data_IF_645401739681
#
_entry.id   IF_645401739681
#
_cell.length_a   1.000
_cell.length_b   1.000
_cell.length_c   1.000
_cell.angle_alpha   90.00
_cell.angle_beta   90.00
_cell.angle_gamma   90.00
#
_symmetry.space_group_name_H-M   'P 1'
#
loop_
_entity.id
_entity.type
_entity.pdbx_description
1 polymer ?
#
# COMPACT_ATOMS: atom_id res chain seq x y z
N UNK A 1 25.82 -13.50 20.20
CA UNK A 1 24.94 -14.94 19.96
C UNK A 1 23.71 -14.54 20.91
N UNK A 2 22.76 -13.15 19.50
CA UNK A 2 21.27 -13.52 19.81
C UNK A 2 20.73 -12.32 19.14
N UNK A 3 21.07 -11.92 17.81
CA UNK A 3 20.29 -10.96 16.82
C UNK A 3 19.57 -11.60 16.26
N UNK A 4 19.01 -12.51 16.14
CA UNK A 4 18.13 -12.87 15.33
C UNK A 4 16.19 -12.98 15.32
N UNK A 5 15.81 -11.92 15.99
CA UNK A 5 14.56 -11.72 16.71
C UNK A 5 13.66 -10.84 15.84
N UNK A 6 14.24 -10.40 14.47
CA UNK A 6 13.15 -9.49 14.51
C UNK A 6 13.03 -9.18 12.84
N UNK A 7 13.89 -10.59 12.07
CA UNK A 7 13.68 -10.55 10.74
C UNK A 7 12.81 -10.75 9.84
N UNK A 8 11.41 -11.31 9.96
CA UNK A 8 10.40 -11.42 9.07
C UNK A 8 8.83 -10.80 8.87
N UNK A 9 8.98 -9.74 9.97
CA UNK A 9 7.79 -8.89 10.23
C UNK A 9 7.51 -7.77 8.93
N UNK A 10 8.11 -7.73 7.85
CA UNK A 10 8.16 -6.38 6.90
C UNK A 10 7.75 -6.83 5.46
N UNK A 11 6.76 -8.24 5.74
CA UNK A 11 6.12 -8.67 4.83
C UNK A 11 4.48 -7.85 4.17
N UNK A 12 3.54 -7.44 5.29
CA UNK A 12 2.90 -7.38 5.49
C UNK A 12 2.67 -5.45 4.60
N UNK A 13 3.65 -4.79 4.72
CA UNK A 13 3.49 -3.28 3.98
C UNK A 13 4.53 -3.42 2.71
N UNK A 14 5.18 -4.60 2.69
CA UNK A 14 5.68 -5.42 1.18
C UNK A 14 4.27 -5.03 0.08
N UNK A 15 3.04 -5.28 0.30
CA UNK A 15 1.94 -5.46 -0.33
C UNK A 15 1.69 -4.13 -1.29
N UNK A 16 1.76 -2.50 -0.06
CA UNK A 16 1.15 -1.30 -0.43
C UNK A 16 2.43 -0.64 -0.94
N UNK A 17 4.14 -0.90 -0.09
CA UNK A 17 5.08 -0.71 -0.84
C UNK A 17 5.77 -1.18 -1.27
N UNK A 18 5.68 -2.44 -1.70
CA UNK A 18 6.19 -3.71 -2.76
C UNK A 18 5.41 -3.33 -3.85
N UNK A 19 4.09 -3.18 -3.94
CA UNK A 19 3.78 -2.11 -5.18
C UNK A 19 4.24 -1.54 -5.73
N UNK A 20 4.46 -0.78 -4.51
CA UNK A 20 5.27 0.60 -4.95
C UNK A 20 6.71 0.42 -5.31
N UNK A 21 7.86 -0.74 -5.06
CA UNK A 21 8.73 -1.15 -5.72
C UNK A 21 9.08 -1.91 -6.77
N UNK A 22 7.68 -2.24 -7.56
CA UNK A 22 7.72 -3.32 -8.28
C UNK A 22 6.95 -2.66 -9.71
N UNK A 23 6.42 -1.60 -9.32
CA UNK A 23 5.80 -0.72 -10.45
C UNK A 23 6.42 0.56 -11.73
N UNK A 24 6.48 -0.12 -13.20
CA UNK A 24 6.83 0.92 -14.20
C UNK A 24 5.85 1.81 -14.10
N UNK A 25 6.31 2.84 -13.84
CA UNK A 25 6.05 4.27 -14.24
C UNK A 25 6.94 4.76 -15.33
N UNK A 26 6.28 4.42 -16.70
CA UNK A 26 7.26 5.15 -18.05
C UNK A 26 6.28 6.37 -18.03
N UNK A 27 6.36 7.47 -18.77
CA UNK A 27 6.21 9.11 -19.46
C UNK A 27 4.84 7.98 -19.91
N UNK A 28 3.33 8.75 -19.18
CA UNK A 28 2.82 9.38 -20.10
C UNK A 28 3.12 11.03 -19.81
N UNK A 29 3.52 10.82 -21.19
CA UNK A 29 3.57 12.34 -21.83
C UNK A 29 2.93 13.58 -21.15
N UNK A 30 2.76 14.38 -20.63
CA UNK A 30 2.32 15.39 -19.92
C UNK A 30 1.26 15.90 -21.28
N UNK A 31 -0.22 15.46 -21.73
CA UNK A 31 -0.34 15.08 -22.70
C UNK A 31 -2.19 14.95 -22.70
N UNK A 32 -3.01 15.88 -22.74
CA UNK A 32 -4.11 15.85 -22.88
C UNK A 32 -5.34 15.03 -22.36
N UNK A 33 -5.93 15.72 -21.60
CA UNK A 33 -7.21 15.40 -20.71
C UNK A 33 -8.29 14.54 -21.41
N UNK A 34 -7.71 12.90 -21.18
CA UNK A 34 -9.06 12.00 -21.58
C UNK A 34 -9.54 12.35 -20.10
N UNK A 35 -10.83 12.20 -20.13
CA UNK A 35 -12.00 11.96 -19.37
C UNK A 35 -11.82 10.54 -18.45
N UNK A 36 -11.16 10.25 -17.27
CA UNK A 36 -11.45 9.63 -16.18
C UNK A 36 -12.29 8.99 -15.85
N UNK A 37 -13.75 8.86 -17.04
CA UNK A 37 -15.17 7.87 -16.11
C UNK A 37 -14.96 6.46 -16.28
N UNK A 38 -14.10 6.64 -14.99
CA UNK A 38 -15.05 5.66 -13.99
C UNK A 38 -14.22 5.59 -12.27
N UNK A 39 -13.99 6.44 -11.37
CA UNK A 39 -13.45 5.81 -10.32
C UNK A 39 -13.85 4.21 -9.95
N UNK A 40 -13.24 3.56 -9.99
CA UNK A 40 -13.30 2.20 -9.40
C UNK A 40 -14.46 2.51 -8.21
N UNK A 41 -15.19 1.73 -7.60
CA UNK A 41 -16.07 1.83 -6.56
C UNK A 41 -14.85 1.57 -5.58
N UNK A 42 -15.03 2.61 -4.65
CA UNK A 42 -13.85 2.42 -3.57
C UNK A 42 -14.15 1.72 -2.20
N UNK A 43 -15.07 1.08 -2.52
CA UNK A 43 -16.03 0.29 -1.55
C UNK A 43 -15.37 -1.38 -1.87
N UNK A 44 -15.40 -2.07 -0.95
CA UNK A 44 -15.15 -3.38 -0.84
C UNK A 44 -15.90 -4.42 0.34
N UNK A 45 -16.44 -5.53 0.11
CA UNK A 45 -16.92 -6.83 0.66
C UNK A 45 -16.15 -7.06 1.51
N UNK A 46 -16.29 -6.72 2.75
CA UNK A 46 -15.56 -7.31 4.02
C UNK A 46 -16.71 -8.57 4.68
N UNK A 47 -17.23 -10.01 4.75
CA UNK A 47 -18.01 -10.49 5.12
C UNK A 47 -19.43 -9.93 5.16
N UNK A 48 -20.03 -9.52 5.96
CA UNK A 48 -21.41 -8.50 5.94
C UNK A 48 -21.20 -7.18 5.57
N UNK A 49 -20.41 -6.56 5.36
CA UNK A 49 -19.88 -5.16 5.78
C UNK A 49 -19.73 -4.55 4.53
N UNK A 50 -20.08 -3.45 3.80
CA UNK A 50 -19.75 -3.06 3.00
C UNK A 50 -18.76 -1.66 3.60
N UNK A 51 -17.68 -1.69 2.80
CA UNK A 51 -16.56 -0.72 3.47
C UNK A 51 -16.16 0.25 2.49
N UNK A 52 -16.25 1.41 2.51
CA UNK A 52 -15.87 2.62 1.39
C UNK A 52 -14.62 3.23 2.00
N UNK A 53 -13.56 2.78 1.19
CA UNK A 53 -11.89 4.22 1.55
C UNK A 53 -12.53 5.82 1.40
N UNK A 54 -12.14 6.27 2.30
CA UNK A 54 -12.43 7.78 2.06
C UNK A 54 -11.25 8.04 1.04
N UNK A 55 -11.54 9.64 0.00
CA UNK A 55 -10.60 9.80 -0.70
C UNK A 55 -9.78 10.60 0.13
N UNK A 56 -8.24 10.83 -0.69
CA UNK A 56 -7.26 11.33 -0.32
C UNK A 56 -7.41 13.00 0.65
N UNK A 57 -6.78 13.29 1.32
CA UNK A 57 -6.57 14.26 2.35
C UNK A 57 -6.46 15.28 1.77
N UNK A 58 -5.21 15.38 0.22
CA UNK A 58 -5.10 16.45 -0.41
C UNK A 58 -5.90 15.81 -1.97
N UNK A 59 -6.53 16.81 -1.98
CA UNK A 59 -6.85 16.75 -3.61
C UNK A 59 -5.84 17.86 -4.75
N UNK A 60 -6.17 17.76 -5.88
CA UNK A 60 -5.26 18.44 -6.67
C UNK A 60 -5.52 20.07 -6.48
N UNK A 61 -4.56 21.20 -6.96
CA UNK A 61 -4.66 22.43 -6.89
C UNK A 61 -4.78 23.05 -5.77
N UNK A 62 -4.42 22.89 -4.34
CA UNK A 62 -4.49 23.27 -3.22
C UNK A 62 -3.22 23.55 -2.75
N UNK A 63 -3.57 25.34 -2.38
CA UNK A 63 -2.26 25.86 -2.13
C UNK A 63 -1.62 25.42 -0.55
N UNK A 64 -1.06 25.88 -0.48
CA UNK A 64 0.35 25.02 0.94
C UNK A 64 -0.43 25.73 2.30
N UNK A 65 -1.86 27.25 2.38
CA UNK A 65 -2.35 26.84 3.67
C UNK A 65 -3.24 25.86 3.93
N UNK A 66 -3.98 25.58 2.38
CA UNK A 66 -5.02 24.79 2.54
C UNK A 66 -4.51 22.64 2.41
N UNK A 67 -3.20 22.86 2.12
CA UNK A 67 -2.70 21.67 2.29
C UNK A 67 -2.42 21.48 3.88
N UNK A 68 -2.01 22.60 4.54
CA UNK A 68 -1.64 22.39 6.23
C UNK A 68 -2.80 22.10 7.06
N UNK A 69 -4.10 22.49 6.65
CA UNK A 69 -5.10 22.87 6.94
C UNK A 69 -5.88 21.65 6.97
N UNK A 70 -5.85 21.09 5.66
CA UNK A 70 -6.26 19.34 6.09
C UNK A 70 -5.07 18.88 6.06
N UNK A 71 -3.74 19.01 6.56
CA UNK A 71 -2.86 17.70 7.00
C UNK A 71 -3.32 17.91 8.77
N UNK A 72 -3.18 19.14 9.19
CA UNK A 72 -3.60 19.14 10.47
C UNK A 72 -4.53 18.57 11.71
N UNK A 73 -5.35 17.98 11.31
CA UNK A 73 -6.46 16.89 12.28
C UNK A 73 -5.87 15.80 11.96
N UNK A 74 -4.71 15.39 11.38
CA UNK A 74 -3.84 14.03 10.94
C UNK A 74 -2.61 13.89 12.01
N UNK A 75 -2.66 15.46 12.60
CA UNK A 75 -1.56 15.33 13.29
C UNK A 75 -1.49 14.48 15.37
N UNK A 76 -2.50 15.12 15.44
CA UNK A 76 -3.19 14.46 16.87
C UNK A 76 -1.88 15.08 17.92
N UNK A 77 -2.13 16.37 17.89
CA UNK A 77 -1.40 17.19 18.46
C UNK A 77 0.15 17.72 18.36
N UNK A 78 0.80 17.09 17.33
CA UNK A 78 1.86 17.60 16.97
C UNK A 78 2.04 19.01 15.81
N UNK A 79 2.59 20.04 15.86
CA UNK A 79 3.04 21.10 14.89
C UNK A 79 3.12 20.12 13.65
N UNK A 80 2.61 20.94 12.63
CA UNK A 80 2.85 20.77 11.08
C UNK A 80 4.42 20.36 11.27
N UNK A 81 5.54 21.71 11.47
CA UNK A 81 6.91 21.80 11.51
C UNK A 81 7.68 20.21 11.92
N UNK A 82 6.44 19.53 13.39
CA UNK A 82 7.59 18.41 13.75
C UNK A 82 6.94 17.44 13.19
N UNK A 83 5.80 17.49 12.11
CA UNK A 83 5.40 16.13 11.44
C UNK A 83 6.30 16.16 10.21
N UNK A 84 6.33 17.57 9.71
CA UNK A 84 7.20 17.86 8.20
C UNK A 84 9.08 17.82 8.53
N UNK A 85 9.38 17.85 9.62
CA UNK A 85 10.78 17.89 9.67
C UNK A 85 11.58 16.58 8.80
N UNK A 86 12.56 17.29 7.87
CA UNK A 86 13.43 16.06 7.57
C UNK A 86 14.30 15.54 7.93
N UNK A 87 13.66 14.31 8.22
CA UNK A 87 14.69 13.26 9.10
C UNK A 87 13.76 11.96 8.57
N UNK A 88 14.90 11.00 8.56
CA UNK A 88 14.12 9.38 8.61
C UNK A 88 13.63 9.51 9.87
N UNK A 89 13.69 9.73 10.84
CA UNK A 89 12.79 9.54 12.33
C UNK A 89 11.89 10.51 12.37
N UNK A 90 11.71 11.04 11.37
CA UNK A 90 9.83 11.80 11.72
C UNK A 90 9.06 10.97 11.35
N UNK A 91 7.90 11.84 12.06
CA UNK A 91 6.70 11.03 12.64
C UNK A 91 5.71 10.61 11.25
N UNK A 92 5.57 9.17 11.36
CA UNK A 92 4.67 8.48 10.66
C UNK A 92 3.23 7.95 11.78
N UNK A 93 2.23 8.78 11.03
CA UNK A 93 0.91 8.83 11.72
C UNK A 93 0.21 7.63 11.18
N UNK A 94 -0.18 6.58 11.97
CA UNK A 94 -0.98 5.10 11.78
C UNK A 94 -2.56 5.26 12.17
N UNK A 95 -3.07 5.02 11.50
CA UNK A 95 -4.78 5.05 12.18
C UNK A 95 -5.13 3.37 11.92
N UNK A 96 -5.33 2.84 12.71
CA UNK A 96 -6.15 1.58 12.51
C UNK A 96 -7.38 1.41 13.39
N UNK A 97 -8.14 0.86 12.36
CA UNK A 97 -9.79 0.74 13.32
C UNK A 97 -10.19 -0.49 12.81
N UNK A 98 -11.01 -1.29 13.80
CA UNK A 98 -11.63 -2.55 13.56
C UNK A 98 -12.69 -2.51 12.44
N UNK A 99 -12.96 -3.03 11.79
CA UNK A 99 -14.39 -3.56 10.87
C UNK A 99 -15.11 -4.63 11.51
N UNK A 100 -16.07 -4.46 11.84
CA UNK A 100 -16.97 -4.93 13.40
C UNK A 100 -18.76 -5.72 12.41
N UNK A 101 -19.10 -6.76 12.04
CA UNK A 101 -20.49 -6.75 11.98
C UNK A 101 -21.04 -6.22 13.28
N UNK A 102 -22.65 -6.23 12.95
CA UNK A 102 -23.51 -6.01 14.08
C UNK A 102 -23.18 -7.09 15.19
N UNK A 103 -23.09 -7.57 15.40
CA UNK A 103 -22.69 -8.52 16.65
C UNK A 103 -21.53 -8.22 17.43
N UNK A 104 -20.91 -7.40 16.93
CA UNK A 104 -19.40 -6.37 17.25
C UNK A 104 -18.24 -7.59 17.18
N UNK A 105 -18.29 -8.44 16.32
CA UNK A 105 -16.93 -9.66 15.98
C UNK A 105 -16.57 -8.71 14.38
N UNK A 106 -14.74 -9.08 15.00
CA UNK A 106 -13.93 -8.03 14.30
C UNK A 106 -13.94 -8.99 12.83
N UNK A 107 -14.08 -8.14 11.61
CA UNK A 107 -14.31 -8.73 10.48
C UNK A 107 -12.83 -8.59 9.57
N UNK A 108 -11.70 -6.93 10.07
CA UNK A 108 -11.05 -6.51 9.59
C UNK A 108 -10.22 -5.29 10.28
N UNK A 109 -9.49 -5.15 9.31
CA UNK A 109 -9.00 -3.51 9.56
C UNK A 109 -9.43 -2.38 8.44
N UNK A 110 -9.51 -1.47 8.84
CA UNK A 110 -9.12 0.10 7.95
C UNK A 110 -8.20 0.52 8.66
N UNK A 111 -7.07 0.89 7.80
CA UNK A 111 -6.05 1.38 7.80
C UNK A 111 -5.80 2.84 7.06
N UNK A 112 -4.83 3.75 7.55
CA UNK A 112 -4.78 4.65 7.41
C UNK A 112 -3.37 5.48 7.88
N UNK A 113 -2.27 5.56 6.60
CA UNK A 113 -1.06 5.89 7.44
C UNK A 113 -0.48 7.05 6.65
N UNK A 114 -0.17 7.84 6.99
CA UNK A 114 0.15 9.47 6.35
C UNK A 114 1.84 9.82 6.98
N UNK A 115 2.53 10.67 6.16
CA UNK A 115 4.08 10.55 6.39
C UNK A 115 4.47 11.46 5.03
N UNK A 116 5.62 12.22 5.95
CA UNK A 116 6.38 13.63 4.77
C UNK A 116 7.28 12.99 4.67
N UNK A 117 8.09 12.71 2.98
CA UNK A 117 9.10 12.44 2.06
C UNK A 117 9.44 14.02 1.77
N UNK A 118 11.21 14.45 2.00
CA UNK A 118 11.45 15.63 1.69
C UNK A 118 12.59 15.25 0.33
N UNK A 119 11.54 15.21 -1.03
CA UNK A 119 11.57 14.63 -2.31
C UNK A 119 10.72 15.32 -3.06
N UNK A 120 11.58 15.70 -4.24
CA UNK A 120 10.22 16.46 -5.40
C UNK A 120 9.28 15.18 -5.94
N UNK A 121 8.05 15.59 -6.11
CA UNK A 121 7.50 14.45 -6.69
C UNK A 121 7.87 13.82 -8.15
N UNK A 122 8.52 14.32 -8.59
CA UNK A 122 9.07 14.04 -9.99
C UNK A 122 9.96 12.90 -9.75
N UNK A 123 11.15 13.47 -8.60
CA UNK A 123 12.41 12.71 -7.96
C UNK A 123 11.86 11.15 -7.27
N UNK A 124 10.92 11.20 -6.80
CA UNK A 124 9.86 10.69 -6.32
C UNK A 124 9.53 9.50 -7.35
N UNK A 125 8.86 9.91 -8.28
CA UNK A 125 8.60 9.31 -9.46
C UNK A 125 9.97 8.13 -10.42
N UNK A 126 10.40 8.87 -10.92
CA UNK A 126 12.06 8.52 -11.58
C UNK A 126 12.81 7.60 -10.87
N UNK A 127 13.29 7.54 -9.58
CA UNK A 127 14.42 6.96 -8.59
C UNK A 127 13.66 5.66 -8.49
N UNK A 128 12.62 5.26 -8.03
CA UNK A 128 12.33 4.43 -7.27
C UNK A 128 11.89 3.14 -8.26
N UNK A 129 11.65 3.33 -9.36
CA UNK A 129 11.39 2.61 -10.33
C UNK A 129 11.92 1.92 -11.27
N UNK A 130 12.81 2.59 -12.16
CA UNK A 130 13.34 1.33 -13.45
C UNK A 130 14.16 0.86 -12.84
N UNK A 131 15.02 0.83 -11.47
CA UNK A 131 15.88 -0.01 -10.87
C UNK A 131 15.28 -1.12 -10.19
N UNK A 132 14.40 -0.93 -9.70
CA UNK A 132 13.29 -1.96 -9.70
C UNK A 132 12.77 -3.37 -10.32
N UNK A 133 12.79 -2.82 -11.52
CA UNK A 133 11.95 -3.17 -13.10
C UNK A 133 13.15 -4.19 -13.78
N UNK A 134 13.81 -3.78 -14.15
CA UNK A 134 15.25 -4.57 -14.08
C UNK A 134 15.37 -5.82 -13.48
N UNK A 135 15.25 -5.84 -12.05
CA UNK A 135 15.18 -7.05 -11.38
C UNK A 135 16.74 -7.32 -10.90
N UNK A 136 17.75 -6.12 -11.44
CA UNK A 136 19.26 -5.53 -11.21
C UNK A 136 19.55 -6.14 -9.51
N UNK A 137 18.46 -5.67 -8.63
CA UNK A 137 19.01 -6.00 -7.14
C UNK A 137 18.16 -7.07 -6.77
N UNK A 138 18.35 -8.23 -7.25
CA UNK A 138 18.68 -9.44 -5.93
C UNK A 138 19.36 -8.91 -4.69
N UNK A 139 18.89 -8.02 -4.02
CA UNK A 139 19.45 -8.35 -2.44
C UNK A 139 19.88 -9.77 -2.49
N UNK A 140 21.00 -10.32 -2.60
CA UNK A 140 21.75 -11.22 -2.04
C UNK A 140 21.31 -11.98 -0.26
N UNK A 141 21.18 -10.83 0.62
CA UNK A 141 20.80 -11.15 1.79
C UNK A 141 19.31 -11.07 2.30
N UNK A 142 18.27 -11.22 0.98
CA UNK A 142 16.93 -10.94 1.43
C UNK A 142 16.60 -12.43 0.76
N UNK A 143 16.29 -13.35 1.74
CA UNK A 143 16.09 -14.91 1.37
C UNK A 143 14.46 -14.64 1.69
N UNK A 144 13.37 -13.89 1.46
CA UNK A 144 12.00 -13.73 1.80
C UNK A 144 11.73 -12.72 1.11
N UNK A 145 11.98 -12.36 -0.06
CA UNK A 145 11.29 -11.31 -0.89
C UNK A 145 9.94 -11.50 -1.68
N UNK A 146 8.60 -11.10 -1.44
CA UNK A 146 7.73 -11.70 -2.06
C UNK A 146 7.55 -11.93 -3.33
N UNK A 147 7.03 -13.25 -3.88
CA UNK A 147 7.01 -13.00 -5.56
C UNK A 147 6.39 -12.80 -6.05
N UNK A 148 6.48 -11.57 -6.29
CA UNK A 148 5.97 -10.56 -7.15
C UNK A 148 5.60 -10.54 -8.83
N UNK A 149 5.09 -11.83 -9.83
CA UNK A 149 5.64 -11.68 -10.73
C UNK A 149 4.21 -10.87 -11.38
N UNK A 150 5.01 -10.34 -12.99
CA UNK A 150 3.82 -10.15 -13.76
C UNK A 150 3.22 -11.24 -14.44
N UNK A 151 1.60 -10.58 -14.50
CA UNK A 151 0.87 -12.07 -14.93
C UNK A 151 1.18 -12.09 -16.77
N UNK A 152 1.09 -13.43 -17.12
CA UNK A 152 0.81 -12.77 -18.89
C UNK A 152 -0.43 -13.25 -19.34
N UNK A 153 -0.40 -12.20 -20.46
CA UNK A 153 -1.22 -12.24 -20.80
C UNK A 153 -2.37 -13.51 -20.57
N UNK A 154 -2.11 -14.12 -21.40
CA UNK A 154 -2.75 -15.26 -21.49
C UNK A 154 -3.81 -15.48 -19.96
N UNK A 155 -2.98 -15.81 -18.94
CA UNK A 155 -3.97 -15.73 -17.55
C UNK A 155 -4.72 -14.63 -17.53
N UNK A 156 -4.83 -13.40 -17.85
CA UNK A 156 -5.42 -12.48 -17.66
C UNK A 156 -6.97 -13.28 -18.49
N UNK A 157 -6.42 -13.50 -20.00
CA UNK A 157 -7.78 -14.11 -20.62
C UNK A 157 -8.57 -14.91 -19.94
N UNK A 158 -7.87 -15.93 -19.68
CA UNK A 158 -8.51 -17.26 -18.77
C UNK A 158 -9.15 -17.06 -17.89
N UNK A 159 -8.67 -15.26 -17.49
CA UNK A 159 -9.95 -15.12 -15.98
C UNK A 159 -10.88 -14.40 -16.57
N UNK A 160 -11.11 -14.09 -18.01
CA UNK A 160 -11.95 -12.78 -19.04
C UNK A 160 -11.70 -11.95 -18.41
N UNK A 161 -10.41 -11.12 -17.97
CA UNK A 161 -9.95 -9.86 -18.13
C UNK A 161 -9.44 -9.27 -19.22
N UNK A 162 -10.15 -8.03 -19.97
CA UNK A 162 -9.31 -7.65 -21.02
C UNK A 162 -8.34 -6.40 -20.85
N UNK A 163 -7.35 -6.72 -21.26
CA UNK A 163 -6.98 -5.20 -20.90
C UNK A 163 -6.98 -4.15 -21.09
N UNK A 164 -6.70 -3.42 -19.40
CA UNK A 164 -7.58 -2.25 -18.81
C UNK A 164 -6.21 -1.29 -19.48
N UNK A 165 -5.29 -1.47 -20.31
CA UNK A 165 -4.37 -0.46 -20.86
C UNK A 165 -3.35 -0.40 -19.80
N UNK A 166 -2.17 0.49 -20.20
CA UNK A 166 -1.12 0.96 -19.89
C UNK A 166 -0.62 1.69 -18.85
N UNK A 167 -1.67 1.77 -17.82
CA UNK A 167 -1.85 2.48 -16.23
C UNK A 167 -2.29 1.49 -15.36
N UNK A 168 -3.03 0.09 -15.87
CA UNK A 168 -3.45 -0.94 -15.28
C UNK A 168 -2.07 -1.94 -15.20
N UNK A 169 -2.03 -2.73 -14.42
CA UNK A 169 -1.07 -3.87 -14.23
C UNK A 169 -2.09 -5.03 -13.55
N UNK A 170 -1.32 -6.27 -13.45
CA UNK A 170 -1.85 -7.23 -12.85
C UNK A 170 -0.18 -8.01 -12.35
N UNK A 171 -0.31 -8.33 -11.05
CA UNK A 171 0.72 -8.70 -10.27
C UNK A 171 0.03 -9.78 -9.63
N UNK A 172 1.06 -10.98 -9.76
CA UNK A 172 0.64 -11.82 -8.92
C UNK A 172 1.36 -11.97 -7.02
N UNK A 173 0.12 -12.06 -6.53
CA UNK A 173 0.92 -12.46 -5.24
C UNK A 173 1.15 -13.53 -4.11
N UNK A 174 2.14 -13.90 -4.01
CA UNK A 174 2.47 -14.70 -3.26
C UNK A 174 3.42 -14.26 -1.90
N UNK A 175 3.32 -13.93 -0.30
CA UNK A 175 3.94 -13.96 0.50
C UNK A 175 3.31 -14.57 2.12
N UNK A 176 4.51 -14.73 2.94
CA UNK A 176 3.74 -14.67 4.34
C UNK A 176 3.88 -13.37 4.78
N UNK A 177 2.52 -13.23 5.70
CA UNK A 177 1.92 -11.94 6.28
C UNK A 177 2.32 -12.45 7.70
N UNK A 178 2.68 -11.59 8.24
CA UNK A 178 3.65 -11.50 9.93
C UNK A 178 3.78 -13.13 10.02
N UNK A 179 4.76 -13.87 9.26
CA UNK A 179 5.28 -15.17 9.43
C UNK A 179 4.30 -16.42 10.03
N UNK A 180 2.61 -15.69 9.85
CA UNK A 180 1.41 -16.78 10.48
C UNK A 180 0.68 -16.92 9.34
N UNK A 181 0.20 -16.24 7.76
CA UNK A 181 -0.41 -16.42 7.01
C UNK A 181 0.13 -16.17 5.71
N UNK A 182 0.27 -17.14 5.11
CA UNK A 182 0.60 -17.20 3.45
C UNK A 182 -0.54 -16.50 3.00
N UNK A 183 -0.58 -15.62 1.79
CA UNK A 183 -1.73 -15.15 1.43
C UNK A 183 -1.04 -15.06 -0.25
N UNK A 184 -1.93 -15.68 -1.01
CA UNK A 184 -1.77 -16.27 -2.53
C UNK A 184 -3.03 -15.47 -3.34
N UNK A 185 -2.68 -14.27 -4.15
CA UNK A 185 -4.04 -13.95 -4.92
C UNK A 185 -3.18 -13.28 -6.66
N UNK A 186 -3.87 -12.69 -6.88
CA UNK A 186 -4.31 -11.67 -8.37
C UNK A 186 -4.25 -10.26 -7.35
N UNK A 187 -3.53 -9.35 -7.41
CA UNK A 187 -3.47 -8.17 -7.47
C UNK A 187 -4.28 -7.08 -8.81
N UNK A 188 -5.30 -6.42 -9.25
CA UNK A 188 -5.10 -5.33 -10.03
C UNK A 188 -4.45 -3.87 -9.26
N UNK A 189 -3.58 -3.77 -10.09
CA UNK A 189 -3.27 -2.48 -9.41
C UNK A 189 -3.53 -0.95 -10.75
N UNK A 190 -3.97 0.05 -10.38
CA UNK A 190 -4.01 1.05 -11.58
C UNK A 190 -3.32 2.64 -10.71
N UNK A 191 -3.11 2.77 -11.98
CA UNK A 191 -1.64 4.20 -11.76
C UNK A 191 -2.53 5.52 -12.38
N UNK A 192 -2.50 6.51 -11.66
CA UNK A 192 -2.78 8.10 -11.64
C UNK A 192 -1.41 8.84 -11.71
N UNK A 193 -1.62 9.59 -12.60
CA UNK A 193 -0.37 10.55 -12.20
C UNK A 193 -0.51 11.93 -12.65
N UNK A 194 -0.36 13.01 -12.45
CA UNK A 194 -0.51 14.56 -12.24
C UNK A 194 0.75 15.36 -11.67
N UNK A 195 0.59 16.36 -12.32
CA UNK A 195 1.90 17.25 -12.27
C UNK A 195 1.79 17.72 -10.57
N UNK A 196 1.00 17.11 -10.01
CA UNK A 196 0.77 17.45 -8.17
C UNK A 196 0.72 16.20 -7.23
N UNK A 197 -0.20 15.36 -7.91
CA UNK A 197 -0.02 14.16 -7.39
C UNK A 197 0.19 12.55 -8.00
N UNK A 198 0.75 11.41 -7.12
CA UNK A 198 0.60 10.17 -7.80
C UNK A 198 -0.42 9.43 -7.02
N UNK A 199 -1.35 8.57 -7.62
CA UNK A 199 -1.92 7.51 -7.09
C UNK A 199 -1.77 6.21 -7.74
N UNK A 200 -2.08 5.21 -6.80
CA UNK A 200 -1.95 3.83 -7.21
C UNK A 200 -3.22 3.36 -6.11
N UNK A 201 -4.25 2.70 -6.99
CA UNK A 201 -5.16 1.72 -6.65
C UNK A 201 -5.49 0.34 -6.63
N UNK A 202 -4.95 -0.07 -5.53
CA UNK A 202 -4.62 -1.66 -6.11
C UNK A 202 -6.42 -2.30 -5.04
N UNK A 203 -6.48 -3.84 -5.74
CA UNK A 203 -7.46 -4.19 -5.06
C UNK A 203 -7.47 -6.06 -5.71
N UNK A 204 -8.22 -6.47 -4.90
CA UNK A 204 -7.87 -8.08 -5.50
C UNK A 204 -8.70 -8.51 -6.36
N UNK A 205 -8.45 -9.50 -7.52
CA UNK A 205 -9.32 -9.85 -8.72
C UNK A 205 -9.79 -10.79 -8.34
N UNK A 206 -11.00 -10.69 -8.21
CA UNK A 206 -11.98 -11.63 -7.83
C UNK A 206 -12.10 -12.68 -8.39
N UNK A 207 -12.08 -12.85 -10.06
CA UNK A 207 -11.79 -13.88 -10.78
C UNK A 207 -11.19 -15.11 -10.44
N UNK A 208 -9.98 -14.45 -9.37
CA UNK A 208 -8.90 -15.18 -9.21
C UNK A 208 -8.89 -15.77 -8.43
N UNK A 209 -8.52 -17.53 -7.95
CA UNK A 209 -8.60 -17.44 -6.68
C UNK A 209 -7.74 -17.56 -5.40
N UNK A 210 -8.02 -16.41 -5.17
CA UNK A 210 -7.21 -15.93 -3.94
C UNK A 210 -7.74 -16.90 -2.88
N UNK A 211 -6.29 -17.00 -1.92
CA UNK A 211 -6.48 -18.19 -1.15
C UNK A 211 -5.67 -17.09 0.12
N UNK A 212 -5.78 -17.88 1.14
CA UNK A 212 -5.02 -17.83 2.35
C UNK A 212 -5.01 -19.30 3.29
N UNK A 213 -3.51 -19.05 3.47
CA UNK A 213 -3.11 -20.56 4.84
C UNK A 213 -2.47 -20.21 5.92
N UNK A 214 -2.82 -20.90 7.20
CA UNK A 214 -1.77 -20.47 7.98
C UNK A 214 -0.45 -21.53 7.54
N UNK A 215 0.28 -20.84 8.38
CA UNK A 215 1.74 -21.40 7.78
C UNK A 215 2.19 -21.83 9.15
N UNK A 216 1.62 -22.00 10.22
CA UNK A 216 2.13 -22.44 11.62
C UNK A 216 1.44 -24.23 11.44
N UNK A 217 1.46 -24.59 10.44
CA UNK A 217 1.39 -26.29 10.21
C UNK A 217 0.06 -26.86 10.56
N UNK A 218 -1.01 -25.77 10.72
CA UNK A 218 -2.55 -26.83 11.13
C UNK A 218 -3.41 -26.91 9.78
N UNK A 219 -2.53 -26.53 8.46
CA UNK A 219 -3.31 -27.00 7.58
C UNK A 219 -4.72 -26.27 7.02
N UNK A 220 -4.70 -25.45 8.14
CA UNK A 220 -6.40 -24.57 8.14
C UNK A 220 -5.77 -22.96 6.69
N UNK A 221 -6.72 -23.12 6.15
CA UNK A 221 -6.99 -22.31 5.02
C UNK A 221 -8.01 -22.00 4.05
N UNK A 222 -8.40 -21.19 3.02
CA UNK A 222 -9.66 -20.75 2.50
C UNK A 222 -9.16 -20.02 1.33
N UNK A 223 -10.32 -19.67 0.90
CA UNK A 223 -10.75 -18.38 0.22
C UNK A 223 -10.67 -17.00 0.58
N UNK A 224 -9.53 -16.18 0.43
CA UNK A 224 -9.57 -14.48 0.85
C UNK A 224 -10.42 -13.71 -0.27
N UNK A 225 -10.82 -12.82 0.47
CA UNK A 225 -10.91 -11.63 -0.14
C UNK A 225 -11.50 -10.52 0.66
N UNK A 226 -11.76 -9.18 0.26
CA UNK A 226 -12.01 -7.94 1.12
C UNK A 226 -10.68 -7.22 1.23
N UNK A 227 -9.68 -7.39 0.01
CA UNK A 227 -8.75 -6.64 0.16
C UNK A 227 -8.83 -5.28 -0.79
N UNK A 228 -8.64 -3.73 -0.39
CA UNK A 228 -8.53 -3.25 -1.23
C UNK A 228 -7.34 -1.87 -0.12
N UNK A 229 -7.52 -1.23 -1.66
CA UNK A 229 -6.60 0.08 -1.31
C UNK A 229 -6.30 1.16 -2.24
N UNK A 230 -5.77 2.27 -1.75
CA UNK A 230 -4.92 3.10 -2.39
C UNK A 230 -3.73 3.58 -1.69
N UNK A 231 -2.64 4.52 -2.46
CA UNK A 231 -1.57 5.41 -2.12
C UNK A 231 -1.64 6.63 -2.53
N UNK A 232 -0.99 7.57 -2.27
CA UNK A 232 -0.94 9.16 -2.98
C UNK A 232 0.28 9.54 -2.39
N UNK A 233 1.21 10.27 -3.51
CA UNK A 233 2.40 10.82 -3.17
C UNK A 233 1.67 12.03 -3.71
N UNK A 234 1.51 13.28 -3.13
CA UNK A 234 1.28 14.73 -3.34
C UNK A 234 2.45 15.86 -2.87
N UNK A 235 2.45 16.53 -3.32
CA UNK A 235 3.59 17.67 -4.02
C UNK A 235 3.35 19.08 -2.50
N UNK A 236 4.19 18.87 -1.47
CA UNK A 236 3.89 20.33 -0.84
C UNK A 236 4.26 21.44 -1.44
N UNK A 237 3.07 21.98 -1.64
CA UNK A 237 3.02 23.58 -2.21
C UNK A 237 4.11 24.40 -1.19
N UNK A 238 5.18 25.14 -1.79
CA UNK A 238 6.59 25.45 -0.87
C UNK A 238 7.49 24.78 -0.27
N UNK A 239 7.39 23.86 -0.49
CA UNK A 239 8.53 22.80 0.26
C UNK A 239 8.55 21.53 -1.14
N UNK A 240 10.09 21.65 -1.03
CA UNK A 240 10.59 20.21 -1.75
C UNK A 240 10.33 18.44 -1.07
N UNK A 241 9.15 18.24 -1.08
CA UNK A 241 8.68 17.04 -0.66
C UNK A 241 7.25 16.66 -0.74
N UNK A 242 6.93 15.42 -0.56
CA UNK A 242 5.89 14.97 -0.60
C UNK A 242 5.03 14.36 0.49
N UNK A 243 3.96 14.76 0.42
CA UNK A 243 3.24 14.44 1.20
C UNK A 243 2.42 12.56 0.61
N UNK A 244 2.92 11.62 1.88
CA UNK A 244 2.39 10.47 1.63
C UNK A 244 1.18 10.35 2.20
N UNK A 245 0.29 9.30 1.48
CA UNK A 245 -1.07 8.84 2.13
C UNK A 245 -1.25 7.25 1.47
N UNK A 246 -1.78 6.59 2.32
CA UNK A 246 -2.06 5.28 2.14
C UNK A 246 -3.03 5.01 2.80
N UNK A 247 -4.28 3.99 2.33
CA UNK A 247 -5.53 3.81 2.97
C UNK A 247 -5.42 2.64 2.22
N UNK A 248 -6.26 1.88 3.11
CA UNK A 248 -6.43 0.20 3.18
C UNK A 248 -7.27 -0.58 3.95
N UNK A 249 -8.03 -1.32 3.38
CA UNK A 249 -8.58 -2.59 4.14
C UNK A 249 -8.78 -4.12 3.67
N UNK A 250 -8.34 -4.66 4.79
CA UNK A 250 -8.06 -6.35 4.41
C UNK A 250 -9.28 -6.55 5.47
N UNK A 251 -9.59 -8.11 4.89
CA UNK A 251 -10.62 -8.67 6.37
C UNK A 251 -9.42 -9.84 6.91
N UNK A 252 -9.56 -9.72 7.93
CA UNK A 252 -8.99 -10.53 8.66
C UNK A 252 -9.83 -11.66 9.37
N UNK A 253 -10.18 -12.90 8.43
CA UNK A 253 -10.03 -14.30 9.19
C UNK A 253 -9.92 -14.78 10.47
N UNK A 254 -10.96 -15.12 11.02
CA UNK A 254 -10.79 -15.25 12.39
C UNK A 254 -10.01 -16.30 13.27
N UNK A 255 -9.68 -17.58 11.85
CA UNK A 255 -8.47 -18.32 12.28
C UNK A 255 -6.99 -17.83 11.98
N UNK A 256 -7.18 -16.52 11.19
CA UNK A 256 -5.60 -16.28 11.17
C UNK A 256 -4.81 -16.26 12.30
N UNK A 257 -5.34 -15.89 13.65
CA UNK A 257 -4.54 -15.85 14.94
C UNK A 257 -5.39 -15.68 16.21
N UNK A 258 -6.17 -17.01 15.38
CA UNK A 258 -6.84 -17.71 16.55
C UNK A 258 -7.68 -16.36 17.94
N UNK A 259 -8.04 -15.39 16.98
CA UNK A 259 -9.30 -14.32 17.65
C UNK A 259 -8.21 -13.01 18.15
N UNK A 260 -6.40 -13.34 18.56
CA UNK A 260 -5.64 -12.21 18.82
C UNK A 260 -6.12 -11.03 17.91
N UNK A 261 -5.43 -9.74 18.59
CA UNK A 261 -4.87 -8.47 17.85
C UNK A 261 -3.84 -8.69 17.72
N UNK A 262 -2.75 -9.14 16.61
CA UNK A 262 -1.93 -9.70 15.82
C UNK A 262 -1.60 -8.65 15.11
N UNK A 263 -2.33 -8.37 14.17
CA UNK A 263 -2.18 -7.65 13.02
C UNK A 263 -2.14 -6.21 13.83
N UNK A 264 -3.28 -5.36 14.18
CA UNK A 264 -2.84 -4.46 15.37
C UNK A 264 -1.75 -4.21 16.61
N UNK A 265 -1.15 -4.98 16.87
CA UNK A 265 0.03 -5.04 17.60
C UNK A 265 1.21 -4.58 16.40
N UNK A 266 1.23 -5.69 15.19
CA UNK A 266 2.34 -5.85 14.57
C UNK A 266 2.70 -4.61 14.07
N UNK A 267 1.39 -4.71 12.85
CA UNK A 267 1.23 -3.79 11.25
C UNK A 267 1.88 -2.12 12.18
N UNK A 268 1.82 -1.88 12.90
CA UNK A 268 1.89 -0.16 12.53
C UNK A 268 3.60 0.04 13.07
N UNK A 269 4.09 -1.32 14.01
CA UNK A 269 5.82 -1.61 13.92
C UNK A 269 5.99 -1.45 12.41
N UNK A 270 6.06 -2.24 11.92
CA UNK A 270 5.86 -2.80 10.23
C UNK A 270 5.88 -1.63 9.36
N UNK A 271 4.75 -0.74 9.33
CA UNK A 271 4.39 0.22 9.03
C UNK A 271 5.71 1.54 9.06
N UNK A 272 6.04 1.57 10.67
CA UNK A 272 6.72 2.87 10.84
C UNK A 272 8.07 2.46 10.29
N UNK A 273 8.47 0.91 10.34
CA UNK A 273 9.88 0.73 9.78
C UNK A 273 10.13 1.27 8.43
N UNK A 274 9.05 0.38 7.69
CA UNK A 274 9.46 0.61 6.01
C UNK A 274 9.14 2.21 5.65
N UNK A 275 8.38 3.06 6.41
CA UNK A 275 8.75 4.60 6.09
C UNK A 275 9.88 4.91 6.32
N UNK A 276 10.58 4.64 7.35
CA UNK A 276 12.04 5.16 7.96
C UNK A 276 13.00 4.71 6.78
N UNK A 277 12.96 3.25 6.19
CA UNK A 277 13.74 2.55 4.98
C UNK A 277 13.66 3.26 4.12
N UNK A 278 12.12 3.70 3.01
CA UNK A 278 12.20 4.43 2.14
C UNK A 278 12.75 6.12 2.36
N UNK A 279 12.22 6.76 3.85
CA UNK A 279 13.06 8.04 3.88
C UNK A 279 14.97 7.20 3.79
N UNK A 280 15.23 6.83 4.32
CA UNK A 280 16.02 6.17 4.64
C UNK A 280 17.36 5.80 2.94
N UNK A 281 16.54 5.58 2.17
CA UNK A 281 16.96 5.05 0.89
C UNK A 281 16.93 6.16 -0.19
N UNK A 282 16.16 7.02 0.18
CA UNK A 282 15.91 8.57 -0.83
C UNK A 282 17.16 9.75 -0.35
N UNK A 283 16.98 9.03 1.50
CA UNK A 283 18.32 10.47 1.70
C UNK A 283 19.55 9.86 1.80
N UNK A 284 20.18 8.92 1.14
CA UNK A 284 21.71 8.47 1.37
C UNK A 284 22.07 8.60 -0.22
N UNK A 285 22.37 10.35 -0.44
CA UNK A 285 22.55 10.85 -1.42
C UNK A 285 24.24 10.87 -0.67
#
# INVERSE_FOLDING_TARGET
MNDQILKPLAVTFYLTLAVLTGLNWHDAALGDDSPLNSTPPTTVQIGDQSVTLAEPTLGPDLDADAQQRRITPLLRGLSFSQFARDSVVAPVRIYLRYITNDAGDRLGHDVHVVFIIHESLQSFSDQDIARRLSGEVADETAATSPDVADVPAETLQSLGIDDAGPQVRYRKLDFELLDKVRLTGLLRIAQRSSATQNRIDISLVEAFDNRWQATDGRGVGGEYSGFRGWLTATSLEGMDAVFVEARFVMAEPEQWFAGSNYVRSKLPLVLQEAARNLRRRLGDR
#
